data_IF_512365488407
#
_entry.id   IF_512365488407
#
_cell.length_a   1.000
_cell.length_b   1.000
_cell.length_c   1.000
_cell.angle_alpha   90.00
_cell.angle_beta   90.00
_cell.angle_gamma   90.00
#
_symmetry.space_group_name_H-M   'P 1'
#
loop_
_entity.id
_entity.type
_entity.pdbx_description
1 polymer ?
#
# COMPACT_ATOMS: atom_id res chain seq x y z
N UNK A 1 -69.00 14.88 -7.14
CA UNK A 1 -67.92 13.93 -6.73
C UNK A 1 -66.65 14.29 -7.80
N UNK A 2 -65.60 15.44 -7.91
CA UNK A 2 -64.38 15.74 -8.66
C UNK A 2 -63.56 16.44 -7.92
N UNK A 3 -62.60 16.68 -7.67
CA UNK A 3 -61.54 17.58 -7.28
C UNK A 3 -60.56 17.11 -6.16
N UNK A 4 -59.25 17.18 -6.19
CA UNK A 4 -58.39 17.93 -7.10
C UNK A 4 -57.01 16.73 -7.30
N UNK A 5 -56.69 15.94 -8.29
CA UNK A 5 -55.33 15.62 -8.17
C UNK A 5 -54.50 17.21 -7.94
N UNK A 6 -53.50 17.21 -7.15
CA UNK A 6 -52.85 18.05 -6.74
C UNK A 6 -51.92 19.00 -8.21
N UNK A 7 -51.93 19.95 -8.03
CA UNK A 7 -51.39 20.88 -9.26
C UNK A 7 -50.10 20.03 -10.07
N UNK A 8 -50.07 19.52 -11.22
CA UNK A 8 -48.80 18.70 -11.64
C UNK A 8 -47.34 19.48 -11.49
N UNK A 9 -46.90 20.79 -11.43
CA UNK A 9 -46.05 21.54 -10.47
C UNK A 9 -45.71 20.72 -9.30
N UNK A 10 -46.74 20.58 -8.29
CA UNK A 10 -46.92 20.62 -6.88
C UNK A 10 -46.08 18.54 -6.80
N UNK A 11 -46.61 17.72 -8.41
CA UNK A 11 -45.70 16.68 -7.67
C UNK A 11 -44.66 16.35 -8.38
N UNK A 12 -44.47 16.96 -9.28
CA UNK A 12 -43.07 17.57 -10.22
C UNK A 12 -41.92 18.26 -8.65
N UNK A 13 -42.27 18.86 -7.49
CA UNK A 13 -41.55 19.51 -6.63
C UNK A 13 -41.35 18.12 -5.60
N UNK A 14 -42.48 17.48 -5.66
CA UNK A 14 -42.56 16.30 -4.45
C UNK A 14 -41.46 15.36 -4.99
N UNK A 15 -41.63 15.33 -6.35
CA UNK A 15 -40.73 14.46 -6.89
C UNK A 15 -39.43 14.12 -7.21
N UNK A 16 -39.06 16.09 -6.98
CA UNK A 16 -37.25 16.52 -6.80
C UNK A 16 -37.08 16.45 -5.80
N UNK A 17 -37.64 16.49 -4.21
CA UNK A 17 -37.25 16.55 -2.99
C UNK A 17 -37.01 15.73 -3.11
N UNK A 18 -38.02 14.29 -3.23
CA UNK A 18 -37.47 12.73 -2.75
C UNK A 18 -36.32 12.40 -3.56
N UNK A 19 -36.14 12.87 -5.34
CA UNK A 19 -34.52 12.39 -5.76
C UNK A 19 -33.71 12.79 -5.19
N UNK A 20 -33.93 14.11 -4.37
CA UNK A 20 -32.25 15.19 -3.66
C UNK A 20 -32.20 14.21 -2.41
N UNK A 21 -33.57 13.87 -1.56
CA UNK A 21 -33.39 12.86 -0.22
C UNK A 21 -32.63 11.73 -0.12
N UNK A 22 -32.94 10.94 -1.76
CA UNK A 22 -32.08 9.67 -2.33
C UNK A 22 -30.64 9.75 -2.12
N UNK A 23 -30.08 10.81 -2.74
CA UNK A 23 -28.75 10.96 -2.98
C UNK A 23 -28.07 11.53 -1.48
N UNK A 24 -28.76 11.74 -0.98
CA UNK A 24 -28.06 11.87 0.88
C UNK A 24 -27.91 10.82 1.19
N UNK A 25 -28.32 9.63 0.77
CA UNK A 25 -27.44 8.55 1.35
C UNK A 25 -26.31 8.09 1.20
N UNK A 26 -25.77 8.37 0.35
CA UNK A 26 -24.62 7.48 -0.39
C UNK A 26 -22.97 8.19 -0.10
N UNK A 27 -23.03 9.29 1.51
CA UNK A 27 -21.91 9.22 1.89
C UNK A 27 -21.75 8.60 3.07
N UNK A 28 -21.43 6.78 2.89
CA UNK A 28 -21.27 6.31 3.77
C UNK A 28 -19.51 6.60 4.04
N UNK A 29 -18.63 7.87 5.08
CA UNK A 29 -17.53 7.72 5.50
C UNK A 29 -17.16 6.48 6.06
N UNK A 30 -16.24 5.73 5.73
CA UNK A 30 -15.78 4.47 6.17
C UNK A 30 -14.65 5.70 6.68
N UNK A 31 -15.04 5.37 8.11
CA UNK A 31 -13.51 5.14 8.67
C UNK A 31 -12.77 4.82 8.66
N UNK A 32 -11.72 5.14 8.18
CA UNK A 32 -10.21 4.38 8.34
C UNK A 32 -10.05 3.99 10.04
N UNK A 33 -9.76 2.51 9.85
CA UNK A 33 -9.35 2.13 11.01
C UNK A 33 -7.34 2.64 11.10
N UNK A 34 -7.75 3.97 11.55
CA UNK A 34 -6.51 4.83 11.94
C UNK A 34 -5.62 3.39 12.50
N UNK A 35 -4.50 3.30 11.88
CA UNK A 35 -3.48 1.83 12.60
C UNK A 35 -2.76 3.44 13.28
N UNK A 36 -2.45 2.58 14.40
CA UNK A 36 -1.66 2.80 15.60
C UNK A 36 -0.30 3.96 15.09
N UNK A 37 -0.40 5.16 15.92
CA UNK A 37 0.16 6.24 16.05
C UNK A 37 1.93 5.74 15.75
N UNK A 38 1.95 5.59 14.07
CA UNK A 38 3.31 4.94 13.69
C UNK A 38 4.76 6.03 14.20
N UNK A 39 5.05 5.50 14.88
CA UNK A 39 6.42 6.27 15.15
C UNK A 39 7.25 6.76 13.61
N UNK A 40 7.28 8.20 13.72
CA UNK A 40 7.63 8.67 12.30
C UNK A 40 8.99 7.89 11.73
N UNK A 41 9.50 7.81 12.65
CA UNK A 41 11.10 7.25 12.46
C UNK A 41 11.60 5.59 12.61
N UNK A 42 9.90 5.26 13.25
CA UNK A 42 9.63 3.40 13.01
C UNK A 42 10.29 2.90 11.37
N UNK A 43 10.90 1.59 11.30
CA UNK A 43 11.25 1.06 10.26
C UNK A 43 10.35 0.30 9.89
N UNK A 44 9.83 0.31 8.87
CA UNK A 44 8.26 -0.20 8.07
C UNK A 44 8.43 -1.14 6.84
N UNK A 45 7.80 -2.12 6.57
CA UNK A 45 8.34 -2.96 5.17
C UNK A 45 8.37 -1.77 3.86
N UNK A 46 9.51 -1.72 3.19
CA UNK A 46 9.78 -1.19 1.49
C UNK A 46 9.97 -2.30 0.75
N UNK A 47 9.26 -2.13 -0.61
CA UNK A 47 10.06 -2.56 -1.37
C UNK A 47 10.97 -2.13 -2.45
N UNK A 48 11.85 -2.73 -2.71
CA UNK A 48 13.42 -1.76 -3.32
C UNK A 48 13.40 -2.53 -4.96
N UNK A 49 13.28 -1.87 -5.95
CA UNK A 49 13.36 -2.30 -7.05
C UNK A 49 15.30 -1.95 -7.81
N UNK A 50 15.94 -2.67 -7.58
CA UNK A 50 17.04 -2.95 -8.25
C UNK A 50 17.21 -3.17 -9.71
N UNK A 51 18.41 -2.52 -10.23
CA UNK A 51 18.78 -3.01 -11.67
C UNK A 51 19.60 -4.37 -11.27
N UNK A 52 19.23 -5.39 -12.16
CA UNK A 52 19.83 -7.27 -12.42
C UNK A 52 21.35 -7.09 -12.39
N UNK A 53 22.23 -7.33 -11.39
CA UNK A 53 23.82 -6.98 -11.85
C UNK A 53 23.66 -8.04 -13.20
N UNK A 54 24.88 -7.30 -13.99
CA UNK A 54 25.07 -8.02 -14.75
C UNK A 54 25.98 -9.60 -14.78
N UNK A 55 25.76 -10.34 -15.86
CA UNK A 55 26.86 -11.28 -16.04
C UNK A 55 26.18 -12.89 -14.83
N UNK A 56 26.94 -13.64 -14.16
CA UNK A 56 26.40 -14.46 -13.65
C UNK A 56 26.83 -14.00 -12.10
N UNK A 57 26.49 -12.91 -11.53
CA UNK A 57 26.71 -12.40 -10.01
C UNK A 57 25.83 -12.78 -9.45
N UNK A 58 25.41 -13.29 -8.26
CA UNK A 58 24.54 -13.80 -7.39
C UNK A 58 23.56 -12.84 -6.94
N UNK A 59 22.00 -12.68 -7.39
CA UNK A 59 21.00 -11.75 -7.46
C UNK A 59 21.32 -10.96 -6.09
N UNK A 60 21.27 -12.44 -4.94
CA UNK A 60 20.93 -12.05 -3.84
C UNK A 60 22.34 -11.10 -2.68
N UNK A 61 23.29 -11.79 -3.24
CA UNK A 61 24.61 -10.83 -2.38
C UNK A 61 24.67 -9.17 -3.36
N UNK A 62 24.10 -9.31 -4.44
CA UNK A 62 24.05 -7.72 -4.63
C UNK A 62 22.96 -7.08 -4.00
N UNK A 63 21.58 -7.62 -3.42
CA UNK A 63 20.68 -7.01 -3.08
C UNK A 63 21.43 -6.94 -1.09
N UNK A 64 22.14 -7.52 -0.53
CA UNK A 64 22.70 -7.57 0.27
C UNK A 64 23.72 -6.30 0.39
N UNK A 65 24.60 -6.46 -0.81
CA UNK A 65 25.21 -5.19 -0.80
C UNK A 65 25.72 -3.82 -1.06
N UNK A 66 24.01 -3.88 -1.64
CA UNK A 66 23.23 -2.33 -1.78
C UNK A 66 22.81 -2.36 -0.56
N UNK A 67 21.62 -3.00 0.05
CA UNK A 67 21.32 -2.49 1.65
C UNK A 67 22.28 -1.97 2.36
N UNK A 68 23.21 -3.00 2.68
CA UNK A 68 24.29 -2.63 3.33
C UNK A 68 25.42 -1.80 3.22
N UNK A 69 25.54 -1.03 2.25
CA UNK A 69 26.02 0.83 1.71
C UNK A 69 25.07 1.61 2.61
N UNK A 70 24.01 1.56 3.17
CA UNK A 70 23.09 2.54 3.81
C UNK A 70 23.10 2.18 5.20
N UNK A 71 22.92 0.71 5.45
CA UNK A 71 22.81 0.36 7.18
C UNK A 71 23.93 0.20 7.24
N UNK A 72 25.14 0.45 6.85
CA UNK A 72 26.45 -0.10 7.74
C UNK A 72 26.99 -1.36 7.49
N UNK A 73 26.86 -2.47 7.55
CA UNK A 73 27.07 -3.59 7.51
C UNK A 73 26.45 -4.54 6.59
N UNK A 74 26.80 -5.81 6.30
CA UNK A 74 26.08 -6.71 5.66
C UNK A 74 25.43 -7.97 6.65
N UNK A 75 25.80 -7.60 7.84
CA UNK A 75 24.41 -8.45 8.61
C UNK A 75 23.54 -7.75 9.15
N UNK A 76 23.57 -6.51 9.45
CA UNK A 76 22.36 -4.91 9.81
C UNK A 76 21.40 -5.78 8.30
N UNK A 77 22.05 -5.52 6.95
CA UNK A 77 21.50 -6.21 5.91
C UNK A 77 20.62 -7.36 5.85
N UNK A 78 21.52 -8.10 6.14
CA UNK A 78 20.41 -9.55 6.42
C UNK A 78 19.22 -9.46 7.68
N UNK A 79 19.72 -8.64 8.35
CA UNK A 79 18.43 -8.62 9.44
C UNK A 79 17.26 -7.88 8.90
N UNK A 80 17.46 -6.78 8.31
CA UNK A 80 16.78 -5.63 7.42
C UNK A 80 15.38 -6.77 6.50
N UNK A 81 16.31 -7.35 5.96
CA UNK A 81 15.42 -7.64 4.61
C UNK A 81 14.70 -8.89 5.11
N UNK A 82 13.52 -9.18 4.43
CA UNK A 82 12.06 -9.61 4.58
C UNK A 82 12.38 -10.59 3.76
N UNK A 83 12.80 -10.29 2.18
CA UNK A 83 12.63 -11.10 1.41
C UNK A 83 13.44 -10.71 -0.13
N UNK A 84 13.76 -11.49 -0.59
CA UNK A 84 14.77 -11.17 -2.03
C UNK A 84 14.03 -11.52 -3.33
N UNK A 85 13.96 -10.65 -4.48
CA UNK A 85 13.08 -11.05 -5.65
C UNK A 85 13.87 -11.19 -6.39
N UNK A 86 13.89 -12.28 -7.24
CA UNK A 86 15.58 -12.61 -8.31
C UNK A 86 14.85 -13.37 -9.20
N UNK A 87 13.65 -13.47 -9.88
CA UNK A 87 13.45 -14.08 -11.02
C UNK A 87 12.51 -12.87 -11.78
N UNK A 88 11.47 -12.54 -11.74
CA UNK A 88 10.78 -11.88 -12.91
C UNK A 88 11.34 -10.14 -12.77
N UNK A 89 11.43 -9.79 -11.45
CA UNK A 89 12.49 -8.59 -10.91
C UNK A 89 13.50 -8.56 -10.14
N UNK A 90 14.00 -7.72 -10.27
CA UNK A 90 15.39 -7.92 -9.39
C UNK A 90 15.07 -6.41 -8.51
N UNK A 91 14.97 -7.23 -6.91
CA UNK A 91 14.51 -6.03 -5.47
C UNK A 91 14.80 -7.11 -4.48
N UNK A 92 14.60 -6.05 -3.95
CA UNK A 92 13.82 -7.21 -2.56
C UNK A 92 13.20 -6.04 -1.04
N UNK A 93 12.28 -7.14 -0.61
CA UNK A 93 11.60 -6.04 0.70
C UNK A 93 12.58 -6.54 1.67
N UNK A 94 12.46 -4.73 2.61
CA UNK A 94 12.92 -4.83 3.34
C UNK A 94 12.17 -3.91 4.85
N UNK A 95 12.78 -4.04 6.49
CA UNK A 95 12.48 -2.97 6.97
C UNK A 95 13.20 -1.48 7.09
N UNK A 96 12.69 -0.87 6.48
CA UNK A 96 12.97 0.58 6.86
C UNK A 96 12.76 1.82 7.19
N UNK A 97 13.90 2.74 8.12
CA UNK A 97 13.50 3.77 8.52
C UNK A 97 13.35 4.78 7.40
N UNK A 98 12.35 6.18 7.57
CA UNK A 98 12.57 6.90 6.26
C UNK A 98 13.55 7.37 5.97
N UNK A 99 15.17 7.70 6.58
CA UNK A 99 15.92 7.94 6.39
C UNK A 99 16.89 6.93 5.56
N UNK A 100 16.52 5.66 5.89
CA UNK A 100 17.56 4.64 5.06
C UNK A 100 16.35 4.60 3.46
N UNK A 101 15.14 4.97 3.82
CA UNK A 101 14.59 4.83 2.43
C UNK A 101 14.76 6.14 1.52
N UNK A 102 15.77 7.60 1.80
CA UNK A 102 15.75 8.65 1.40
C UNK A 102 17.34 8.37 0.71
N UNK A 103 18.34 7.66 1.97
CA UNK A 103 19.37 6.79 1.38
C UNK A 103 19.27 6.19 0.37
N UNK A 104 18.64 5.34 -0.01
CA UNK A 104 18.37 4.36 -0.59
C UNK A 104 18.01 4.70 -2.09
N UNK A 105 17.46 5.82 -2.09
CA UNK A 105 17.22 6.10 -3.51
C UNK A 105 18.11 7.09 -4.15
N UNK A 106 19.36 7.22 -3.19
CA UNK A 106 20.33 7.72 -4.18
C UNK A 106 21.47 6.76 -4.45
N UNK A 107 21.29 5.69 -3.90
CA UNK A 107 22.30 4.52 -4.72
C UNK A 107 21.87 4.09 -5.76
N UNK A 108 23.21 4.29 -6.87
CA UNK A 108 23.35 3.58 -8.11
C UNK A 108 22.56 2.11 -8.06
N UNK A 109 21.70 2.18 -9.57
CA UNK A 109 20.99 1.24 -9.29
C UNK A 109 20.21 0.82 -8.72
N UNK A 110 19.58 1.52 -7.96
CA UNK A 110 18.10 1.80 -7.40
C UNK A 110 17.24 2.17 -8.18
N UNK A 111 16.20 2.09 -8.60
CA UNK A 111 15.09 1.87 -9.36
C UNK A 111 13.77 2.52 -8.95
N UNK A 112 13.55 2.14 -7.95
CA UNK A 112 12.39 2.38 -7.08
C UNK A 112 12.48 1.91 -5.71
N UNK A 113 11.95 2.72 -4.65
CA UNK A 113 11.36 2.21 -3.07
C UNK A 113 10.02 2.54 -2.94
N UNK A 114 9.12 1.47 -2.47
CA UNK A 114 7.90 1.53 -2.69
C UNK A 114 7.56 1.37 -1.05
N UNK A 115 6.58 1.57 -0.69
CA UNK A 115 5.94 1.19 0.58
C UNK A 115 5.34 -0.56 0.56
N UNK A 116 5.33 -1.30 1.39
CA UNK A 116 4.87 -2.74 1.05
C UNK A 116 3.43 -2.50 2.01
N UNK A 117 2.26 -3.21 1.14
CA UNK A 117 0.92 -3.41 1.35
C UNK A 117 0.36 -4.43 1.87
N UNK A 118 -0.11 -4.56 3.01
CA UNK A 118 -0.69 -5.71 3.07
C UNK A 118 -2.04 -5.90 2.59
N UNK A 119 -3.06 -6.53 2.10
CA UNK A 119 -4.10 -6.52 1.32
C UNK A 119 -4.55 -7.89 2.25
N UNK A 120 -5.84 -7.44 3.04
CA UNK A 120 -6.71 -8.38 3.80
C UNK A 120 -7.40 -8.88 2.03
N UNK A 121 -7.42 -10.23 1.50
CA UNK A 121 -8.55 -10.61 1.19
C UNK A 121 -9.86 -11.21 1.28
N UNK A 122 -11.25 -10.58 1.02
CA UNK A 122 -12.42 -11.16 1.17
C UNK A 122 -12.42 -12.43 0.73
N UNK A 123 -12.36 -13.25 1.68
CA UNK A 123 -12.14 -14.94 1.19
C UNK A 123 -11.84 -16.13 2.77
N UNK A 124 -10.77 -15.59 3.53
CA UNK A 124 -10.47 -16.49 4.69
C UNK A 124 -11.52 -17.09 5.68
N UNK A 125 -12.26 -17.67 5.20
CA UNK A 125 -12.91 -19.04 6.13
C UNK A 125 -11.78 -19.65 6.62
N UNK A 126 -11.90 -19.39 8.28
CA UNK A 126 -10.85 -19.95 8.90
C UNK A 126 -10.50 -22.02 8.37
N UNK A 127 -9.25 -21.66 7.76
CA UNK A 127 -9.27 -23.29 7.76
C UNK A 127 -8.85 -23.53 9.31
N UNK A 128 -9.44 -24.89 9.45
CA UNK A 128 -8.76 -25.67 11.14
C UNK A 128 -7.70 -26.43 10.58
N UNK A 129 -6.37 -26.12 10.65
CA UNK A 129 -5.54 -26.94 10.62
C UNK A 129 -5.52 -28.24 11.54
N UNK A 130 -5.59 -29.27 10.60
CA UNK A 130 -5.10 -30.95 11.14
C UNK A 130 -4.29 -31.26 11.98
#
# INVERSE_FOLDING_TARGET
MMSKYPSIPLLLVSLLLLLLALFSFSTSTMAATAAEPADPEAATPQIVYVARPDGDADPEDFHISTLASVLGSKEAAKDAVIYHYTLSASGFAARLTPKQVEELKKQPGVLHVIPSRTYHLLGSSKGHGV
#
